data_IF_549212006905
#
_entry.id   IF_549212006905
#
_cell.length_a   1.000
_cell.length_b   1.000
_cell.length_c   1.000
_cell.angle_alpha   90.00
_cell.angle_beta   90.00
_cell.angle_gamma   90.00
#
_symmetry.space_group_name_H-M   'P 1'
#
loop_
_entity.id
_entity.type
_entity.pdbx_description
1 polymer ?
#
# COMPACT_ATOMS: atom_id res chain seq x y z
N UNK A 1 9.92 1.92 33.13
CA UNK A 1 9.98 2.99 32.86
C UNK A 1 10.50 2.64 30.59
N UNK A 2 9.25 2.77 29.63
CA UNK A 2 10.17 1.74 28.83
C UNK A 2 10.53 3.44 27.89
N UNK A 3 11.46 4.35 27.51
CA UNK A 3 12.04 4.99 26.46
C UNK A 3 11.55 5.06 25.30
N UNK A 4 10.44 5.86 25.18
CA UNK A 4 9.82 5.73 23.66
C UNK A 4 10.78 6.22 22.94
N UNK A 5 11.10 5.46 21.14
CA UNK A 5 11.91 5.64 20.55
C UNK A 5 11.75 7.09 19.75
N UNK A 6 12.69 7.83 19.74
CA UNK A 6 12.78 9.32 19.40
C UNK A 6 13.11 9.06 17.76
N UNK A 7 11.87 8.77 16.83
CA UNK A 7 11.89 8.96 15.71
C UNK A 7 12.40 10.21 15.15
N UNK A 8 12.58 10.46 13.94
CA UNK A 8 12.60 12.13 13.51
C UNK A 8 11.13 12.45 12.65
N UNK A 9 11.08 13.13 12.82
CA UNK A 9 9.43 13.49 11.89
C UNK A 9 9.10 12.85 10.20
N UNK A 10 10.29 12.66 9.83
CA UNK A 10 10.25 11.69 8.04
C UNK A 10 10.15 10.50 8.67
N UNK A 11 10.81 9.90 9.59
CA UNK A 11 10.79 8.23 9.92
C UNK A 11 9.21 8.24 10.31
N UNK A 12 8.83 8.89 11.44
CA UNK A 12 7.59 8.99 11.70
C UNK A 12 6.55 9.04 10.75
N UNK A 13 6.15 9.51 9.57
CA UNK A 13 5.69 9.35 8.87
C UNK A 13 5.55 8.59 8.05
N UNK A 14 6.76 7.89 7.93
CA UNK A 14 7.02 6.30 6.90
C UNK A 14 6.40 5.04 7.55
N UNK A 15 6.68 5.03 8.70
CA UNK A 15 6.41 4.22 9.73
C UNK A 15 4.45 4.47 10.13
N UNK A 16 4.24 5.55 10.07
CA UNK A 16 2.30 5.65 9.99
C UNK A 16 1.84 5.37 8.60
N UNK A 17 2.85 5.90 7.15
CA UNK A 17 2.25 4.77 5.71
C UNK A 17 2.34 3.45 5.88
N UNK A 18 3.92 2.61 6.54
CA UNK A 18 4.07 1.49 6.29
C UNK A 18 3.18 0.82 7.08
N UNK A 19 2.56 1.02 8.25
CA UNK A 19 1.53 0.61 9.19
C UNK A 19 0.11 0.63 8.53
N UNK A 20 -0.02 1.96 7.72
CA UNK A 20 -1.82 1.76 6.82
C UNK A 20 -1.62 1.23 5.88
N UNK A 21 -0.62 0.54 5.06
CA UNK A 21 -0.28 -0.14 3.78
C UNK A 21 -0.68 -1.49 3.94
N UNK A 22 0.02 -1.53 5.21
CA UNK A 22 -0.03 -3.20 5.62
C UNK A 22 -1.51 -3.49 5.75
N UNK A 23 -2.27 -2.64 6.60
CA UNK A 23 -3.49 -2.54 7.38
C UNK A 23 -4.67 -2.67 6.29
N UNK A 24 -4.54 -2.27 5.15
CA UNK A 24 -4.62 -1.78 3.85
C UNK A 24 -4.96 -3.45 2.85
N UNK A 25 -4.02 -3.77 2.85
CA UNK A 25 -2.95 -5.01 2.14
C UNK A 25 -3.96 -6.29 2.97
N UNK A 26 -4.05 -6.74 4.52
CA UNK A 26 -4.34 -7.54 5.19
C UNK A 26 -6.57 -7.51 5.28
N UNK A 27 -6.80 -5.96 4.95
CA UNK A 27 -8.05 -5.88 4.60
C UNK A 27 -8.83 -6.45 3.30
N UNK A 28 -7.90 -5.93 2.27
CA UNK A 28 -8.35 -7.12 1.03
C UNK A 28 -7.81 -8.49 1.23
N UNK A 29 -7.31 -8.91 1.75
CA UNK A 29 -7.26 -10.32 2.09
C UNK A 29 -8.40 -10.91 2.95
N UNK A 30 -8.84 -10.25 3.93
CA UNK A 30 -10.54 -10.48 4.54
C UNK A 30 -11.90 -10.14 3.88
N UNK A 31 -11.35 -9.26 2.88
CA UNK A 31 -12.39 -8.84 2.41
C UNK A 31 -12.90 -10.19 0.98
N UNK A 32 -11.70 -10.51 0.43
CA UNK A 32 -11.75 -11.79 -0.46
C UNK A 32 -12.12 -12.87 0.21
N UNK A 33 -11.99 -12.99 1.65
CA UNK A 33 -12.70 -14.34 2.13
C UNK A 33 -14.04 -14.42 2.27
N UNK A 34 -14.27 -12.88 2.41
CA UNK A 34 -15.54 -12.75 2.46
C UNK A 34 -16.68 -12.55 1.58
N UNK A 35 -16.50 -12.34 0.41
CA UNK A 35 -16.64 -12.14 -1.14
C UNK A 35 -17.25 -13.57 -1.82
N UNK A 36 -18.64 -12.98 -1.83
CA UNK A 36 -19.79 -14.07 -2.85
C UNK A 36 -19.88 -13.76 -4.03
N UNK A 37 -19.20 -12.59 -4.60
CA UNK A 37 -19.20 -12.61 -6.01
C UNK A 37 -18.07 -11.52 -6.28
N UNK A 38 -17.92 -11.13 -7.66
CA UNK A 38 -16.77 -10.45 -8.32
C UNK A 38 -16.95 -8.78 -7.80
N UNK A 39 -15.86 -7.77 -7.17
CA UNK A 39 -15.87 -7.12 -6.76
C UNK A 39 -14.83 -5.72 -7.16
N UNK A 40 -15.02 -4.56 -7.49
CA UNK A 40 -14.20 -4.00 -7.88
C UNK A 40 -14.05 -2.77 -6.76
N UNK A 41 -12.98 -2.90 -5.94
CA UNK A 41 -13.13 -2.23 -5.00
C UNK A 41 -11.81 -0.94 -4.87
N UNK A 42 -12.13 0.47 -4.42
CA UNK A 42 -10.93 0.77 -4.31
C UNK A 42 -10.79 1.45 -2.47
N UNK A 43 -9.07 0.80 -2.40
CA UNK A 43 -9.44 1.03 -0.87
C UNK A 43 -7.91 1.90 -0.78
N UNK A 44 -8.17 2.42 0.11
CA UNK A 44 -7.48 4.14 0.51
C UNK A 44 -5.71 3.19 0.41
N UNK A 45 -4.90 3.78 0.43
CA UNK A 45 -3.94 3.59 0.47
C UNK A 45 -2.57 2.41 -0.54
N UNK A 46 -3.61 1.99 -1.23
CA UNK A 46 -3.46 0.36 -2.14
C UNK A 46 -4.43 0.49 -3.03
N UNK A 47 -5.13 1.22 -3.68
CA UNK A 47 -5.76 1.68 -4.76
C UNK A 47 -6.92 0.72 -5.38
N UNK A 48 -6.45 0.24 -6.31
CA UNK A 48 -7.76 -0.56 -6.71
C UNK A 48 -7.81 -1.75 -6.78
N UNK A 49 -8.29 -2.46 -6.07
CA UNK A 49 -8.53 -3.95 -5.67
C UNK A 49 -9.70 -4.84 -6.03
N UNK A 50 -9.55 -5.79 -7.03
CA UNK A 50 -10.20 -7.09 -7.55
C UNK A 50 -10.21 -8.38 -6.47
N UNK A 51 -11.29 -8.44 -6.47
CA UNK A 51 -11.98 -9.03 -5.33
C UNK A 51 -12.97 -10.18 -5.77
N UNK A 52 -12.47 -11.57 -5.79
CA UNK A 52 -13.30 -13.00 -5.94
C UNK A 52 -13.38 -14.25 -4.89
N UNK A 53 -14.18 -14.30 -3.96
CA UNK A 53 -14.52 -16.03 -4.23
C UNK A 53 -13.06 -16.38 -3.33
N UNK A 54 -12.26 -15.61 -2.09
CA UNK A 54 -10.82 -15.83 -1.61
C UNK A 54 -9.63 -15.29 -2.49
N UNK A 55 -10.03 -14.88 -3.67
CA UNK A 55 -9.01 -14.32 -4.43
C UNK A 55 -9.10 -12.31 -4.25
N UNK A 56 -7.79 -12.36 -4.63
CA UNK A 56 -7.60 -10.39 -4.34
C UNK A 56 -6.21 -10.19 -5.14
N UNK A 57 -6.46 -9.60 -6.01
CA UNK A 57 -5.58 -8.69 -6.36
C UNK A 57 -5.51 -6.72 -6.77
N UNK A 58 -4.47 -6.49 -6.28
CA UNK A 58 -3.86 -4.73 -6.66
C UNK A 58 -4.05 -4.88 -8.31
N UNK A 59 -4.38 -3.68 -8.47
CA UNK A 59 -3.88 -3.24 -9.69
C UNK A 59 -2.35 -2.14 -9.56
N UNK A 60 -1.27 -2.46 -9.84
CA UNK A 60 -0.58 -1.57 -9.79
C UNK A 60 0.01 -0.16 -10.76
N UNK A 61 0.54 0.38 -10.95
CA UNK A 61 0.83 2.04 -11.10
C UNK A 61 0.91 1.64 -13.10
N UNK A 62 1.77 0.63 -13.25
CA UNK A 62 1.86 0.12 -14.57
C UNK A 62 0.25 -0.44 -15.31
N UNK A 63 -0.65 -0.73 -14.45
CA UNK A 63 -1.85 -1.20 -14.95
C UNK A 63 -1.98 -2.90 -15.09
N UNK A 64 -1.10 -3.26 -14.09
CA UNK A 64 -0.82 -4.88 -14.32
C UNK A 64 -1.42 -5.81 -12.86
N UNK A 65 -2.28 -6.82 -12.75
CA UNK A 65 -2.77 -7.09 -11.51
C UNK A 65 -1.88 -7.65 -10.86
N UNK A 66 -1.48 -7.77 -9.64
CA UNK A 66 -0.47 -8.19 -9.24
C UNK A 66 -1.20 -9.22 -7.27
N UNK A 67 -1.45 -10.48 -7.83
CA UNK A 67 -1.90 -11.25 -6.73
C UNK A 67 -1.47 -10.92 -5.26
N UNK A 68 -3.13 -10.69 -4.49
CA UNK A 68 -2.43 -10.43 -3.33
C UNK A 68 -2.50 -12.01 -2.08
N UNK A 69 -1.78 -12.45 -1.39
CA UNK A 69 -2.04 -13.40 -0.59
C UNK A 69 -1.37 -13.41 0.96
N UNK A 70 -1.36 -14.24 1.62
CA UNK A 70 -0.42 -13.68 3.06
C UNK A 70 0.70 -13.68 3.04
N UNK A 71 1.58 -15.01 1.84
CA UNK A 71 2.56 -15.25 1.88
C UNK A 71 3.48 -13.88 1.43
N UNK A 72 2.78 -13.05 0.55
CA UNK A 72 3.24 -12.18 -0.24
C UNK A 72 3.49 -10.84 0.05
N UNK A 73 2.64 -10.81 1.45
CA UNK A 73 1.87 -9.09 1.81
C UNK A 73 3.48 -8.12 1.83
N UNK A 74 4.43 -8.87 2.81
CA UNK A 74 5.50 -7.63 2.98
C UNK A 74 6.11 -7.28 1.38
N UNK A 75 5.88 -8.36 0.39
CA UNK A 75 6.90 -8.00 -0.89
C UNK A 75 5.64 -6.85 -1.56
N UNK A 76 4.59 -7.30 -1.49
CA UNK A 76 3.51 -6.02 -1.95
C UNK A 76 3.90 -4.56 -1.31
N UNK A 77 3.70 -4.76 0.11
CA UNK A 77 4.07 -3.72 1.25
C UNK A 77 5.07 -3.21 0.46
N UNK A 78 6.17 -3.48 0.42
CA UNK A 78 7.68 -2.96 -0.26
C UNK A 78 7.40 -2.35 -1.51
N UNK A 79 6.60 -2.92 -2.56
CA UNK A 79 6.57 -2.43 -3.76
C UNK A 79 5.83 -1.17 -3.28
N UNK A 80 5.01 -1.40 -2.57
CA UNK A 80 3.77 -0.10 -2.55
C UNK A 80 4.88 1.16 -2.19
N UNK A 81 5.32 0.89 -0.81
CA UNK A 81 5.98 1.92 -0.37
C UNK A 81 7.33 2.63 -1.44
N UNK A 82 7.94 1.62 -2.07
CA UNK A 82 9.04 2.14 -3.39
C UNK A 82 8.38 3.15 -3.87
N UNK A 83 7.00 2.99 -4.47
CA UNK A 83 6.13 3.60 -5.26
C UNK A 83 6.00 4.84 -5.07
N UNK A 84 5.46 5.24 -3.64
CA UNK A 84 5.23 6.19 -3.05
C UNK A 84 6.00 7.18 -2.69
N UNK A 85 7.48 6.43 -3.18
CA UNK A 85 8.58 7.47 -2.41
C UNK A 85 9.27 7.93 -3.79
N UNK A 86 9.10 7.11 -4.98
CA UNK A 86 9.01 7.83 -6.33
C UNK A 86 8.50 8.81 -6.37
N UNK A 87 7.66 8.86 -6.47
CA UNK A 87 6.65 9.77 -6.57
C UNK A 87 6.74 11.28 -5.91
N UNK A 88 6.64 11.11 -4.57
CA UNK A 88 7.50 12.32 -3.62
C UNK A 88 8.86 12.84 -3.90
N UNK A 89 9.67 11.75 -4.24
CA UNK A 89 11.17 12.31 -4.91
C UNK A 89 10.67 13.30 -6.58
N UNK A 90 9.98 12.86 -6.99
CA UNK A 90 9.46 13.17 -8.33
C UNK A 90 8.88 14.89 -7.95
N UNK A 91 7.71 14.82 -7.42
CA UNK A 91 7.42 15.93 -6.85
C UNK A 91 8.46 17.09 -6.68
N UNK A 92 9.07 16.85 -5.72
CA UNK A 92 9.97 17.40 -5.35
C UNK A 92 11.28 18.32 -6.15
N UNK A 93 11.68 17.15 -6.78
CA UNK A 93 12.63 17.66 -8.11
C UNK A 93 11.85 18.74 -9.10
N UNK A 94 10.45 18.38 -9.56
CA UNK A 94 9.57 19.23 -10.63
C UNK A 94 9.27 21.19 -9.60
N UNK A 95 8.89 20.51 -7.81
CA UNK A 95 9.06 21.94 -7.27
C UNK A 95 10.51 22.93 -7.44
N UNK A 96 11.95 21.88 -7.53
CA UNK A 96 12.73 22.47 -7.68
C UNK A 96 12.79 23.24 -9.12
N UNK A 97 12.91 22.43 -10.00
CA UNK A 97 12.82 23.00 -11.30
C UNK A 97 12.19 24.39 -11.81
N UNK A 98 10.81 24.21 -11.24
CA UNK A 98 9.88 24.90 -11.22
C UNK A 98 9.73 26.58 -10.77
N UNK A 99 10.39 26.05 -9.67
CA UNK A 99 10.75 27.44 -8.52
C UNK A 99 11.77 28.55 -8.98
#
# INVERSE_FOLDING_TARGET
MRKQPKFSQPQRELFMESTRVREALKTAILLSKAATSSHKVEIAEIGVVYIKDGFAAIMTLDGRWKRLTEENIEARLDELLADSQEDRIKERLQQMIFA
#
